data_IF_424918273598
#
_entry.id   IF_424918273598
#
_cell.length_a   1.000
_cell.length_b   1.000
_cell.length_c   1.000
_cell.angle_alpha   90.00
_cell.angle_beta   90.00
_cell.angle_gamma   90.00
#
_symmetry.space_group_name_H-M   'P 1'
#
loop_
_entity.id
_entity.type
_entity.pdbx_description
1 polymer ?
#
# COMPACT_ATOMS: atom_id res chain seq x y z
N UNK A 1 -20.12 2.41 -2.93
CA UNK A 1 -19.30 3.03 -3.63
C UNK A 1 -20.23 3.31 -5.15
N UNK A 2 -20.35 4.86 -5.63
CA UNK A 2 -21.40 4.82 -6.79
C UNK A 2 -20.16 4.46 -8.20
N UNK A 3 -20.60 4.90 -9.81
CA UNK A 3 -19.78 4.55 -10.79
C UNK A 3 -18.19 4.65 -10.46
N UNK A 4 -17.51 4.01 -11.77
CA UNK A 4 -15.74 4.54 -11.64
C UNK A 4 -15.31 5.73 -12.32
N UNK A 5 -15.17 6.06 -10.88
CA UNK A 5 -14.35 7.86 -11.44
C UNK A 5 -12.40 7.44 -11.61
N UNK A 6 -12.49 6.96 -12.57
CA UNK A 6 -11.23 6.73 -13.15
C UNK A 6 -10.65 7.88 -14.60
N UNK A 7 -9.38 7.39 -14.75
CA UNK A 7 -8.85 8.30 -15.65
C UNK A 7 -9.19 7.75 -17.14
N UNK A 8 -10.14 7.65 -17.76
CA UNK A 8 -9.74 6.93 -19.04
C UNK A 8 -9.36 7.76 -19.73
N UNK A 9 -8.69 6.73 -20.70
CA UNK A 9 -8.12 7.19 -22.16
C UNK A 9 -9.13 7.56 -22.88
N UNK A 10 -10.48 7.44 -23.35
CA UNK A 10 -11.17 7.94 -24.25
C UNK A 10 -12.19 8.27 -23.34
N UNK A 11 -13.14 9.31 -23.75
CA UNK A 11 -14.66 9.44 -22.81
C UNK A 11 -15.74 8.28 -23.40
N UNK A 12 -16.22 7.80 -22.16
CA UNK A 12 -16.78 6.90 -22.27
C UNK A 12 -18.44 6.54 -23.15
N UNK A 13 -18.52 6.25 -23.84
CA UNK A 13 -20.08 6.15 -24.35
C UNK A 13 -21.08 6.77 -23.28
N UNK A 14 -21.98 7.13 -24.01
CA UNK A 14 -23.03 7.87 -22.87
C UNK A 14 -23.86 6.47 -22.34
N UNK A 15 -24.22 5.80 -23.11
CA UNK A 15 -24.61 4.25 -23.13
C UNK A 15 -24.01 3.58 -21.55
N UNK A 16 -22.87 3.95 -20.94
CA UNK A 16 -21.82 2.94 -20.59
C UNK A 16 -22.49 3.97 -18.98
N UNK A 17 -22.80 4.96 -18.94
CA UNK A 17 -22.78 6.19 -18.40
C UNK A 17 -23.94 6.10 -16.88
N UNK A 18 -24.19 6.19 -15.68
CA UNK A 18 -25.00 5.90 -14.94
C UNK A 18 -25.46 7.08 -14.68
N UNK A 19 -27.26 7.39 -15.56
CA UNK A 19 -27.85 8.97 -15.45
C UNK A 19 -28.23 9.34 -14.03
N UNK A 20 -27.82 8.44 -12.75
CA UNK A 20 -27.72 8.91 -11.50
C UNK A 20 -26.37 9.76 -11.26
N UNK A 21 -25.64 8.67 -11.17
CA UNK A 21 -23.65 9.57 -11.04
C UNK A 21 -23.12 10.13 -12.31
N UNK A 22 -23.53 9.99 -13.31
CA UNK A 22 -23.08 10.31 -14.36
C UNK A 22 -21.46 9.69 -14.52
N UNK A 23 -20.98 8.77 -13.56
CA UNK A 23 -20.10 8.08 -13.94
C UNK A 23 -20.52 6.69 -14.90
N UNK A 24 -19.24 5.95 -15.38
CA UNK A 24 -18.88 4.57 -16.04
C UNK A 24 -19.66 3.71 -15.10
N UNK A 25 -20.47 3.01 -15.29
CA UNK A 25 -21.34 2.18 -13.95
C UNK A 25 -20.41 1.14 -13.74
N UNK A 26 -20.71 1.06 -12.17
CA UNK A 26 -20.07 0.05 -11.44
C UNK A 26 -21.61 -1.11 -11.09
N UNK A 27 -21.28 -2.42 -11.32
CA UNK A 27 -21.90 -3.18 -11.24
C UNK A 27 -23.39 -3.10 -11.61
N UNK A 28 -23.74 -2.62 -12.86
CA UNK A 28 -24.65 -2.05 -13.39
C UNK A 28 -25.63 -3.31 -13.45
N UNK A 29 -27.19 -2.77 -13.38
CA UNK A 29 -28.29 -3.39 -13.06
C UNK A 29 -29.14 -3.02 -14.20
N UNK A 30 -29.86 -3.61 -14.65
CA UNK A 30 -31.05 -3.24 -15.62
C UNK A 30 -32.40 -3.63 -15.08
N UNK A 31 -33.13 -2.73 -15.58
CA UNK A 31 -34.71 -2.58 -14.66
C UNK A 31 -35.24 -3.28 -15.91
N UNK A 32 -35.76 -4.71 -16.11
CA UNK A 32 -36.69 -5.22 -17.16
C UNK A 32 -38.04 -4.65 -17.55
N UNK A 33 -38.54 -3.57 -16.66
CA UNK A 33 -39.74 -2.73 -17.28
C UNK A 33 -39.34 -1.86 -18.75
N UNK A 34 -38.31 -1.18 -18.33
CA UNK A 34 -38.50 -0.05 -19.20
C UNK A 34 -36.40 -0.30 -19.91
N UNK A 35 -35.74 -1.14 -19.64
CA UNK A 35 -34.55 -1.44 -20.00
C UNK A 35 -33.62 -0.60 -19.32
N UNK A 36 -33.71 1.08 -18.82
CA UNK A 36 -32.78 1.19 -18.14
C UNK A 36 -31.76 0.87 -17.03
N UNK A 37 -30.57 1.61 -16.93
CA UNK A 37 -29.50 1.35 -16.67
C UNK A 37 -28.60 1.97 -15.50
N UNK A 38 -28.41 1.53 -14.17
CA UNK A 38 -28.11 2.31 -13.40
C UNK A 38 -26.89 1.29 -12.68
N UNK A 39 -25.61 2.19 -11.71
CA UNK A 39 -25.13 1.48 -11.06
C UNK A 39 -25.96 0.49 -9.94
N UNK A 40 -25.90 -0.33 -9.46
CA UNK A 40 -26.81 -1.41 -8.16
C UNK A 40 -26.74 -0.17 -7.18
N UNK A 41 -25.43 0.26 -6.63
CA UNK A 41 -25.68 1.32 -5.38
C UNK A 41 -26.49 2.04 -5.71
N UNK A 42 -26.23 2.88 -6.65
CA UNK A 42 -26.93 3.79 -7.33
C UNK A 42 -28.42 3.72 -7.20
N UNK A 43 -29.08 2.84 -7.80
CA UNK A 43 -30.56 2.64 -7.80
C UNK A 43 -31.16 2.33 -6.25
N UNK A 44 -30.29 1.15 -5.81
CA UNK A 44 -30.50 1.12 -4.07
C UNK A 44 -30.75 2.46 -3.28
N UNK A 45 -29.77 3.33 -3.98
CA UNK A 45 -29.75 4.24 -2.87
C UNK A 45 -30.76 5.38 -2.80
N UNK A 46 -31.35 5.67 -4.20
CA UNK A 46 -32.36 5.99 -4.78
C UNK A 46 -33.96 5.57 -4.32
N UNK A 47 -33.94 4.31 -4.44
CA UNK A 47 -35.13 3.89 -4.24
C UNK A 47 -35.27 3.48 -2.30
N UNK A 48 -34.48 3.50 -1.43
CA UNK A 48 -34.56 3.84 -0.06
C UNK A 48 -35.30 5.05 0.42
N UNK A 49 -35.34 5.83 -0.40
CA UNK A 49 -36.23 7.08 -0.01
C UNK A 49 -37.97 6.92 -0.49
N UNK A 50 -38.21 5.34 -0.32
CA UNK A 50 -39.42 5.39 -0.41
C UNK A 50 -40.08 5.54 -2.16
N UNK A 51 -39.32 5.88 -2.94
CA UNK A 51 -39.63 5.91 -4.27
C UNK A 51 -39.79 5.01 -5.51
N UNK A 52 -40.64 4.11 -5.63
CA UNK A 52 -40.36 2.78 -6.31
C UNK A 52 -40.94 3.28 -8.15
N UNK A 53 -40.28 3.99 -8.44
CA UNK A 53 -39.96 4.55 -9.86
C UNK A 53 -38.41 4.67 -10.78
N UNK A 54 -38.79 4.38 -11.64
CA UNK A 54 -37.41 4.28 -12.22
C UNK A 54 -37.17 6.07 -12.57
N UNK A 55 -35.92 6.10 -12.15
CA UNK A 55 -35.35 8.15 -12.29
C UNK A 55 -35.57 8.15 -13.50
N UNK A 56 -35.33 7.43 -14.69
CA UNK A 56 -35.24 7.86 -15.83
C UNK A 56 -36.73 8.21 -16.66
N UNK A 57 -37.98 7.39 -16.48
CA UNK A 57 -39.06 7.28 -17.26
C UNK A 57 -40.23 7.21 -16.34
N UNK A 58 -39.91 7.34 -14.75
CA UNK A 58 -41.20 7.19 -13.90
C UNK A 58 -42.20 5.92 -13.92
N UNK A 59 -41.84 5.43 -15.06
CA UNK A 59 -42.53 3.50 -14.82
C UNK A 59 -42.45 3.24 -12.98
N UNK A 60 -43.50 2.55 -13.02
CA UNK A 60 -43.05 1.77 -11.45
C UNK A 60 -42.45 1.02 -11.60
N UNK A 61 -41.42 0.42 -10.72
CA UNK A 61 -40.43 -0.07 -10.59
C UNK A 61 -40.35 -1.33 -9.28
N UNK A 62 -40.29 -2.26 -9.58
CA UNK A 62 -40.12 -3.46 -8.85
C UNK A 62 -38.40 -3.98 -8.38
N UNK A 63 -38.41 -4.34 -7.00
CA UNK A 63 -36.94 -4.68 -6.75
C UNK A 63 -37.02 -5.82 -7.32
N UNK A 64 -37.92 -6.83 -7.25
CA UNK A 64 -37.98 -8.29 -8.26
C UNK A 64 -37.78 -8.11 -9.69
N UNK A 65 -38.03 -6.93 -10.36
CA UNK A 65 -37.53 -6.87 -11.36
C UNK A 65 -36.37 -6.08 -12.11
N UNK A 66 -35.24 -6.06 -10.79
CA UNK A 66 -34.00 -4.99 -11.25
C UNK A 66 -32.85 -6.70 -11.26
N UNK A 67 -31.97 -6.72 -12.41
CA UNK A 67 -31.26 -8.15 -12.45
C UNK A 67 -29.53 -7.33 -12.72
N UNK A 68 -28.66 -7.47 -12.77
CA UNK A 68 -27.62 -7.36 -13.10
C UNK A 68 -27.70 -7.32 -14.67
N UNK A 69 -26.74 -7.11 -15.10
CA UNK A 69 -26.11 -6.93 -16.28
C UNK A 69 -24.60 -7.43 -16.88
N UNK A 70 -24.67 -8.35 -17.21
CA UNK A 70 -23.03 -8.94 -17.18
C UNK A 70 -22.94 -8.43 -18.30
N UNK A 71 -23.13 -8.29 -19.52
CA UNK A 71 -22.68 -7.64 -20.62
C UNK A 71 -22.39 -6.22 -20.99
N UNK A 72 -22.98 -5.46 -19.97
CA UNK A 72 -22.91 -4.08 -19.93
C UNK A 72 -21.55 -3.62 -18.73
N UNK A 73 -21.62 -4.84 -17.39
CA UNK A 73 -20.28 -5.10 -17.13
C UNK A 73 -18.88 -5.64 -17.81
N UNK A 74 -19.19 -6.44 -18.66
CA UNK A 74 -17.96 -6.91 -19.29
C UNK A 74 -17.08 -5.69 -20.43
N UNK A 75 -18.37 -4.37 -21.05
CA UNK A 75 -17.79 -3.46 -21.77
C UNK A 75 -17.42 -2.46 -20.86
N UNK A 76 -18.30 -2.15 -20.13
CA UNK A 76 -17.16 -0.77 -18.47
C UNK A 76 -16.12 -1.33 -18.77
N UNK A 77 -16.14 -2.68 -17.96
CA UNK A 77 -14.41 -3.20 -17.26
C UNK A 77 -13.71 -3.47 -18.73
N UNK A 78 -13.80 -3.10 -20.10
CA UNK A 78 -13.37 -3.11 -21.01
C UNK A 78 -12.62 -1.93 -21.50
N UNK A 79 -13.18 -0.83 -20.90
CA UNK A 79 -12.86 0.53 -20.90
C UNK A 79 -11.75 0.85 -20.88
N UNK A 80 -10.70 1.38 -21.61
CA UNK A 80 -9.01 1.59 -21.44
C UNK A 80 -8.84 2.53 -20.05
N UNK A 81 -8.02 2.86 -19.31
CA UNK A 81 -7.76 3.63 -18.12
C UNK A 81 -5.91 4.17 -18.26
N UNK A 82 -5.54 4.92 -17.42
CA UNK A 82 -4.21 4.90 -16.89
C UNK A 82 -4.73 4.77 -15.86
N UNK A 83 -3.61 4.51 -15.31
CA UNK A 83 -3.17 4.14 -14.00
C UNK A 83 -3.59 5.26 -12.29
N UNK A 84 -3.81 5.08 -11.32
CA UNK A 84 -4.10 5.89 -10.64
C UNK A 84 -2.74 6.74 -10.18
N UNK A 85 -1.40 6.36 -10.27
CA UNK A 85 -0.85 7.01 -9.85
C UNK A 85 0.32 7.42 -10.96
N UNK A 86 -0.44 7.71 -12.13
CA UNK A 86 -0.13 8.27 -13.22
C UNK A 86 0.67 9.65 -13.53
N UNK A 87 0.15 10.07 -12.26
CA UNK A 87 0.74 11.59 -12.12
C UNK A 87 2.34 11.34 -11.28
N UNK A 88 2.57 10.32 -10.44
CA UNK A 88 3.80 9.70 -9.81
C UNK A 88 4.45 9.07 -11.32
N UNK A 89 4.36 9.24 -12.41
CA UNK A 89 5.07 8.54 -13.33
C UNK A 89 4.99 7.16 -13.43
N UNK A 90 3.45 6.43 -13.01
CA UNK A 90 3.23 5.30 -13.70
C UNK A 90 2.70 5.22 -14.95
N UNK A 91 3.76 4.57 -15.82
CA UNK A 91 3.44 4.42 -17.14
C UNK A 91 1.87 3.54 -17.60
N UNK A 92 1.21 2.97 -17.14
CA UNK A 92 0.18 1.50 -16.86
C UNK A 92 -0.98 2.00 -17.62
N UNK A 93 -1.39 1.70 -18.44
CA UNK A 93 -2.31 1.74 -19.16
C UNK A 93 -3.11 0.28 -19.57
N UNK A 94 -4.32 0.53 -19.34
CA UNK A 94 -4.90 -1.10 -19.90
C UNK A 94 -6.74 -1.42 -19.51
N UNK A 95 -7.47 -1.80 -19.70
CA UNK A 95 -8.94 -2.27 -19.69
C UNK A 95 -8.94 -2.19 -18.42
N UNK A 96 -9.85 -1.32 -17.50
CA UNK A 96 -10.19 -1.38 -16.29
C UNK A 96 -10.24 -2.79 -15.38
N UNK A 97 -10.89 -4.06 -16.12
CA UNK A 97 -10.37 -5.09 -15.50
C UNK A 97 -9.24 -5.20 -15.00
N UNK A 98 -8.06 -4.90 -15.73
CA UNK A 98 -6.93 -5.64 -15.18
C UNK A 98 -6.34 -4.51 -14.21
N UNK A 99 -6.98 -3.63 -13.69
CA UNK A 99 -6.72 -2.35 -13.00
C UNK A 99 -6.27 -2.94 -11.45
N UNK A 100 -6.77 -3.99 -10.88
CA UNK A 100 -6.43 -4.77 -9.89
C UNK A 100 -5.09 -5.51 -9.79
N UNK A 101 -5.24 -6.36 -10.75
CA UNK A 101 -4.13 -7.41 -11.09
C UNK A 101 -2.73 -6.17 -11.56
N UNK A 102 -2.92 -5.21 -12.17
CA UNK A 102 -1.30 -4.20 -11.78
C UNK A 102 -1.26 -3.13 -10.91
N UNK A 103 -2.52 -2.94 -9.85
CA UNK A 103 -1.96 -2.85 -8.61
C UNK A 103 -1.25 -3.50 -7.27
N UNK A 104 -1.44 -4.58 -7.82
CA UNK A 104 -0.46 -5.49 -7.15
C UNK A 104 1.27 -6.16 -7.54
N UNK A 105 1.15 -5.75 -8.56
CA UNK A 105 2.46 -4.95 -9.08
C UNK A 105 3.06 -4.22 -9.47
N UNK A 106 2.15 -2.53 -9.14
CA UNK A 106 2.87 -0.96 -9.24
C UNK A 106 3.50 -1.05 -8.48
N UNK A 107 4.77 0.05 -8.98
CA UNK A 107 6.01 0.27 -8.46
C UNK A 107 5.32 1.40 -7.37
N UNK A 108 3.74 2.08 -7.88
CA UNK A 108 3.90 3.76 -7.01
C UNK A 108 3.13 2.91 -5.98
N UNK A 109 2.32 1.91 -5.97
CA UNK A 109 0.83 1.63 -4.97
C UNK A 109 2.10 1.41 -3.81
N UNK A 110 1.05 1.81 -2.66
CA UNK A 110 1.91 1.86 -1.25
C UNK A 110 1.24 0.46 -0.71
N UNK A 111 2.49 0.29 -0.02
CA UNK A 111 2.63 -1.50 0.40
C UNK A 111 2.98 -1.30 1.96
N UNK A 112 1.94 -2.07 3.09
CA UNK A 112 2.77 -2.24 4.17
C UNK A 112 3.73 -2.83 4.47
N UNK A 113 4.93 -2.80 4.99
CA UNK A 113 6.16 -3.50 5.13
C UNK A 113 6.00 -4.93 5.56
N UNK A 114 6.51 -5.50 5.26
CA UNK A 114 6.24 -7.02 5.66
C UNK A 114 6.76 -7.38 7.02
N UNK A 115 7.50 -6.98 7.42
CA UNK A 115 8.62 -6.76 8.60
C UNK A 115 7.68 -6.64 10.04
N UNK A 116 6.05 -5.53 9.45
CA UNK A 116 5.41 -5.14 10.26
C UNK A 116 5.85 -3.47 11.11
N UNK A 117 6.80 -3.25 11.01
CA UNK A 117 7.28 -1.82 11.25
C UNK A 117 6.68 -0.72 11.19
N UNK A 118 5.44 -1.25 11.17
CA UNK A 118 4.36 0.38 11.18
C UNK A 118 4.11 1.48 10.07
N UNK A 119 5.11 1.00 8.87
CA UNK A 119 6.09 1.75 7.63
C UNK A 119 5.03 1.62 6.51
N UNK A 120 4.66 2.48 6.25
CA UNK A 120 3.41 2.08 5.02
C UNK A 120 4.60 2.90 3.90
N UNK A 121 4.84 2.30 2.60
CA UNK A 121 5.35 3.19 1.87
C UNK A 121 5.43 2.34 0.24
N UNK A 122 5.79 2.86 -0.83
CA UNK A 122 5.39 3.18 -2.17
C UNK A 122 6.36 1.45 -2.68
N UNK A 123 5.79 0.78 -3.30
CA UNK A 123 6.37 -0.49 -3.45
C UNK A 123 7.78 -0.60 -4.28
N UNK A 124 8.36 0.44 -4.71
CA UNK A 124 9.58 0.39 -5.35
C UNK A 124 10.43 1.14 -4.28
N UNK A 125 10.02 1.75 -3.12
CA UNK A 125 10.92 2.04 -1.78
C UNK A 125 10.71 0.80 -1.35
N UNK A 126 10.39 -0.20 -1.12
CA UNK A 126 9.87 -1.09 -0.17
C UNK A 126 11.69 -1.80 -0.01
N UNK A 127 12.45 -1.91 -0.98
CA UNK A 127 13.79 -2.93 -1.42
C UNK A 127 15.04 -1.84 -0.23
N UNK A 128 15.06 -0.79 -0.58
CA UNK A 128 15.56 0.16 0.43
C UNK A 128 15.31 0.47 1.89
N UNK A 129 14.19 0.09 1.98
CA UNK A 129 13.55 0.47 3.37
C UNK A 129 13.90 -0.90 3.91
N UNK A 130 13.66 -2.02 3.88
CA UNK A 130 13.84 -3.47 3.99
C UNK A 130 15.43 -3.70 4.34
N UNK A 131 16.44 -3.07 3.24
CA UNK A 131 18.04 -2.95 3.61
C UNK A 131 18.44 -2.50 5.02
N UNK A 132 18.09 -1.11 4.63
CA UNK A 132 18.57 0.05 5.33
C UNK A 132 17.97 0.36 6.09
N UNK A 133 16.97 0.81 6.29
CA UNK A 133 15.90 1.53 7.21
C UNK A 133 15.22 1.07 7.97
N UNK A 134 14.52 -0.31 7.88
CA UNK A 134 13.47 -1.16 8.75
C UNK A 134 14.36 -1.25 10.04
N UNK A 135 13.33 -0.82 10.77
CA UNK A 135 13.84 -0.90 12.57
C UNK A 135 13.81 -2.26 12.96
N UNK A 136 12.94 -3.23 11.73
CA UNK A 136 12.86 -4.66 12.34
C UNK A 136 13.06 -5.44 10.84
N UNK A 137 14.35 -4.96 10.39
CA UNK A 137 14.74 -5.50 9.39
C UNK A 137 15.84 -6.63 10.01
N UNK A 138 15.74 -7.79 9.82
CA UNK A 138 17.06 -9.34 9.98
C UNK A 138 18.39 -8.88 9.86
N UNK A 139 19.27 -8.72 10.71
CA UNK A 139 20.97 -8.75 10.22
C UNK A 139 21.17 -10.22 11.24
N UNK A 140 22.77 -10.31 10.89
CA UNK A 140 23.42 -11.42 10.90
C UNK A 140 24.68 -10.65 11.40
N UNK A 141 25.10 -11.36 12.40
CA UNK A 141 26.80 -11.02 12.44
C UNK A 141 27.32 -11.80 11.89
N UNK A 142 28.57 -11.63 11.53
CA UNK A 142 29.75 -12.10 10.42
C UNK A 142 30.54 -12.97 11.23
N UNK A 143 30.94 -12.73 12.80
CA UNK A 143 31.75 -12.97 13.52
C UNK A 143 30.92 -13.95 14.42
N UNK A 144 29.90 -14.15 14.66
CA UNK A 144 29.00 -14.83 16.02
C UNK A 144 28.04 -15.32 15.34
N UNK A 145 27.21 -14.87 13.99
CA UNK A 145 26.55 -16.08 13.31
C UNK A 145 25.05 -15.40 14.13
N UNK A 146 24.99 -14.59 14.82
CA UNK A 146 23.51 -13.99 15.73
C UNK A 146 22.46 -13.46 14.93
N UNK A 147 21.22 -13.89 15.36
CA UNK A 147 20.33 -12.46 14.51
C UNK A 147 20.17 -11.80 15.44
N UNK A 148 20.13 -10.33 14.54
CA UNK A 148 19.61 -9.15 15.51
C UNK A 148 18.68 -7.85 14.68
N UNK A 149 17.97 -7.36 14.89
CA UNK A 149 16.98 -6.59 14.59
C UNK A 149 17.71 -4.98 14.15
N UNK A 150 17.04 -4.48 13.27
CA UNK A 150 18.28 -2.90 12.73
C UNK A 150 18.18 -1.94 13.73
N UNK A 151 17.26 -2.06 14.74
CA UNK A 151 16.88 -1.43 15.80
C UNK A 151 18.09 -1.54 17.24
N UNK A 152 18.01 -3.16 17.13
CA UNK A 152 19.14 -3.69 17.74
C UNK A 152 20.44 -3.06 17.72
N UNK A 153 20.69 -3.11 15.68
CA UNK A 153 22.16 -2.91 15.57
C UNK A 153 22.26 -1.15 15.64
N UNK A 154 21.38 -0.13 15.40
CA UNK A 154 21.66 1.07 15.65
C UNK A 154 21.60 1.33 16.96
N UNK A 155 21.13 0.87 17.85
CA UNK A 155 21.45 1.04 19.31
C UNK A 155 22.42 0.16 19.88
N UNK A 156 23.22 -0.48 19.23
CA UNK A 156 24.32 -1.21 19.65
C UNK A 156 25.23 -0.69 18.90
N UNK A 157 25.49 0.48 18.27
CA UNK A 157 26.39 1.39 17.79
C UNK A 157 26.53 2.67 18.76
N UNK A 158 27.66 1.95 19.68
CA UNK A 158 28.07 2.36 20.94
C UNK A 158 27.88 3.82 21.64
N UNK A 159 26.62 3.43 22.52
CA UNK A 159 26.94 4.60 23.89
C UNK A 159 28.01 3.31 24.39
N UNK A 160 29.88 4.09 24.27
CA UNK A 160 30.58 3.80 25.47
C UNK A 160 30.09 5.45 25.81
N UNK A 161 29.76 5.65 27.13
CA UNK A 161 30.60 7.06 28.04
C UNK A 161 31.41 7.29 27.55
N UNK A 162 31.99 8.40 26.43
CA UNK A 162 33.40 8.36 26.80
C UNK A 162 33.90 9.03 28.00
N UNK A 163 34.47 8.01 28.32
CA UNK A 163 34.95 8.36 29.81
C UNK A 163 36.49 8.89 29.40
N UNK A 164 36.52 10.39 29.01
CA UNK A 164 37.97 10.46 28.91
C UNK A 164 39.43 10.00 30.13
N UNK A 165 40.04 9.36 29.75
CA UNK A 165 41.43 9.57 30.76
C UNK A 165 41.83 10.48 30.43
N UNK A 166 42.85 10.99 31.56
CA UNK A 166 43.62 11.58 31.58
C UNK A 166 45.30 11.51 30.75
N UNK A 167 45.66 12.06 29.89
CA UNK A 167 47.40 11.41 29.84
C UNK A 167 48.01 10.91 30.29
N UNK A 168 47.78 11.85 31.91
CA UNK A 168 48.67 11.58 32.90
C UNK A 168 48.45 10.27 33.57
N UNK A 169 47.24 9.78 33.40
CA UNK A 169 46.59 8.34 33.84
C UNK A 169 46.90 7.56 33.41
N UNK A 170 46.59 7.60 31.85
CA UNK A 170 47.12 6.77 31.22
C UNK A 170 48.59 5.91 30.88
N UNK A 171 49.14 7.04 31.25
CA UNK A 171 50.85 6.64 31.21
C UNK A 171 51.13 6.26 33.13
N UNK A 172 50.21 7.21 33.78
CA UNK A 172 50.87 6.30 35.11
C UNK A 172 50.52 4.86 35.66
N UNK A 173 50.17 4.22 34.37
CA UNK A 173 49.53 2.88 34.65
C UNK A 173 49.81 2.07 33.05
N UNK A 174 50.54 0.80 33.41
CA UNK A 174 51.22 0.26 32.63
C UNK A 174 50.48 -0.13 31.25
N UNK A 175 49.18 0.88 30.58
CA UNK A 175 48.38 0.64 29.46
C UNK A 175 49.30 1.32 28.42
N UNK A 176 50.32 2.15 28.41
CA UNK A 176 51.37 2.32 27.53
C UNK A 176 52.62 1.86 27.64
N UNK A 177 53.21 0.95 26.89
CA UNK A 177 54.32 0.12 26.93
C UNK A 177 54.75 0.51 25.18
N UNK A 178 56.18 0.81 25.23
CA UNK A 178 56.69 1.15 23.92
C UNK A 178 55.68 1.57 21.98
N UNK A 179 55.34 2.42 22.67
CA UNK A 179 54.42 3.65 22.12
C UNK A 179 53.05 2.75 21.72
N UNK A 180 52.68 1.36 22.33
CA UNK A 180 51.73 0.67 22.02
C UNK A 180 50.51 0.62 23.42
N UNK A 181 49.12 1.02 23.09
CA UNK A 181 48.54 1.31 24.23
C UNK A 181 47.49 -0.20 24.21
N UNK A 182 47.56 -0.69 25.48
CA UNK A 182 46.67 -1.79 25.22
C UNK A 182 45.39 -1.36 26.44
N UNK A 183 44.60 -2.12 25.81
CA UNK A 183 42.78 -1.99 25.92
C UNK A 183 42.39 -3.30 26.61
N UNK A 184 42.10 -3.65 27.39
CA UNK A 184 40.98 -4.56 27.94
C UNK A 184 39.74 -4.14 27.56
N UNK A 185 38.95 -4.97 26.58
CA UNK A 185 37.73 -4.93 26.10
C UNK A 185 36.83 -6.06 26.95
N UNK A 186 36.26 -5.71 27.73
CA UNK A 186 35.40 -7.28 27.81
C UNK A 186 33.82 -6.74 27.58
N UNK A 187 33.39 -8.03 26.73
CA UNK A 187 32.57 -8.11 25.94
C UNK A 187 31.25 -8.90 26.72
N UNK A 188 30.54 -8.17 27.48
CA UNK A 188 29.23 -8.36 27.80
C UNK A 188 28.56 -9.16 27.16
N UNK A 189 28.20 -10.84 26.78
CA UNK A 189 26.92 -10.97 25.64
C UNK A 189 25.83 -10.59 26.51
N UNK A 190 24.66 -10.03 26.39
CA UNK A 190 23.56 -9.91 26.98
C UNK A 190 23.00 -10.89 26.65
N UNK A 191 22.30 -11.26 28.35
CA UNK A 191 21.55 -12.54 28.64
C UNK A 191 20.13 -12.76 28.32
N UNK A 192 19.77 -11.60 27.59
CA UNK A 192 18.53 -11.95 27.25
C UNK A 192 18.89 -12.27 25.85
N UNK A 193 19.28 -12.83 24.92
CA UNK A 193 19.59 -13.50 23.91
C UNK A 193 19.44 -14.90 23.78
N UNK A 194 18.96 -15.34 25.15
CA UNK A 194 18.56 -16.94 25.63
C UNK A 194 17.25 -17.29 26.44
N UNK A 195 16.48 -16.41 25.39
CA UNK A 195 14.84 -16.96 26.18
C UNK A 195 14.18 -17.03 25.25
#
# INVERSE_FOLDING_TARGET
MPGFDYKFLEKPKRRLLCPLCGKAMREPVQVSTCGHRFCDTCLQEFLSEGVFKCPEDQLPLDYAKIYPDPELEAQVLSLAIRCIHSEEGCRWTGGLRHLQGHLNSCGYNVVSCPNRCSAKLSRRDLPTHLQRECPKRRLKCDFCGIDFTGEAYESALGFGYPKFISHQDIRKRNYVRDDAVFIRASVELPKKILS
#
